data_IF_913764053290
#
_entry.id   IF_913764053290
#
_cell.length_a   1.000
_cell.length_b   1.000
_cell.length_c   1.000
_cell.angle_alpha   90.00
_cell.angle_beta   90.00
_cell.angle_gamma   90.00
#
_symmetry.space_group_name_H-M   'P 1'
#
loop_
_entity.id
_entity.type
_entity.pdbx_description
1 polymer ?
#
# COMPACT_ATOMS: atom_id res chain seq x y z
N UNK A 1 -2.63 1.94 -20.98
CA UNK A 1 -2.33 0.60 -21.05
C UNK A 1 -3.67 -0.69 -20.33
N UNK A 2 -4.14 -1.12 -21.10
CA UNK A 2 -5.49 -1.80 -20.75
C UNK A 2 -4.87 -2.83 -19.44
N UNK A 3 -5.94 -2.68 -18.51
CA UNK A 3 -5.92 -3.40 -17.34
C UNK A 3 -6.73 -5.15 -17.78
N UNK A 4 -5.91 -6.00 -17.98
CA UNK A 4 -5.90 -7.28 -18.48
C UNK A 4 -6.95 -7.96 -17.11
N UNK A 5 -7.46 -8.92 -16.92
CA UNK A 5 -8.16 -9.81 -15.91
C UNK A 5 -6.95 -9.89 -14.87
N UNK A 6 -6.35 -10.80 -15.59
CA UNK A 6 -4.77 -11.15 -14.85
C UNK A 6 -4.28 -9.80 -13.82
N UNK A 7 -3.79 -8.53 -14.23
CA UNK A 7 -3.86 -7.93 -13.66
C UNK A 7 -4.60 -7.09 -12.60
N UNK A 8 -6.08 -7.39 -12.61
CA UNK A 8 -6.74 -7.06 -11.78
C UNK A 8 -6.78 -8.11 -10.69
N UNK A 9 -7.00 -9.33 -10.86
CA UNK A 9 -6.65 -10.47 -9.87
C UNK A 9 -5.48 -10.23 -9.61
N UNK A 10 -4.14 -9.69 -10.08
CA UNK A 10 -2.92 -9.75 -8.88
C UNK A 10 -2.62 -8.60 -8.10
N UNK A 11 -3.61 -7.62 -8.77
CA UNK A 11 -3.78 -6.03 -7.80
C UNK A 11 -4.77 -6.76 -6.66
N UNK A 12 -6.04 -7.28 -6.79
CA UNK A 12 -6.56 -7.53 -5.40
C UNK A 12 -6.01 -8.69 -4.57
N UNK A 13 -4.94 -9.75 -5.42
CA UNK A 13 -4.10 -10.43 -4.28
C UNK A 13 -3.53 -9.86 -3.25
N UNK A 14 -2.76 -8.71 -4.34
CA UNK A 14 -1.36 -7.96 -3.55
C UNK A 14 -2.57 -7.06 -2.25
N UNK A 15 -3.76 -6.53 -2.85
CA UNK A 15 -4.37 -5.94 -1.98
C UNK A 15 -4.82 -6.45 -0.46
N UNK A 16 -5.01 -7.80 -0.73
CA UNK A 16 -5.22 -8.54 0.28
C UNK A 16 -4.26 -8.97 1.36
N UNK A 17 -3.00 -9.49 1.01
CA UNK A 17 -1.98 -10.03 1.64
C UNK A 17 -1.46 -9.02 2.41
N UNK A 18 -1.55 -7.80 1.66
CA UNK A 18 -0.58 -6.42 2.14
C UNK A 18 -1.67 -5.76 3.44
N UNK A 19 -3.18 -6.06 3.32
CA UNK A 19 -4.14 -5.59 4.33
C UNK A 19 -3.83 -6.69 5.41
N UNK A 20 -3.56 -7.90 5.30
CA UNK A 20 -2.84 -8.83 6.04
C UNK A 20 -2.14 -8.74 6.98
N UNK A 21 -0.90 -8.33 6.75
CA UNK A 21 0.08 -7.72 7.17
C UNK A 21 -0.30 -6.21 7.49
N UNK A 22 -1.14 -5.37 7.98
CA UNK A 22 -1.37 -4.36 8.62
C UNK A 22 -1.22 -3.49 7.96
N UNK A 23 -0.76 -3.04 6.47
CA UNK A 23 -0.58 -2.56 5.87
C UNK A 23 -1.89 -1.75 5.14
N UNK A 24 -2.17 -0.23 5.45
CA UNK A 24 -3.58 0.41 4.47
C UNK A 24 -3.30 0.91 3.40
N UNK A 25 -3.95 -0.03 2.65
CA UNK A 25 -3.60 0.36 0.92
C UNK A 25 -4.10 2.00 0.44
N UNK A 26 -3.47 2.49 -0.50
CA UNK A 26 -3.17 3.94 -1.26
C UNK A 26 -4.88 3.68 -2.51
N UNK A 27 -5.79 4.58 -2.37
CA UNK A 27 -6.92 4.39 -3.28
C UNK A 27 -6.29 5.34 -4.52
N UNK A 28 -5.38 5.93 -4.97
CA UNK A 28 -4.98 6.44 -6.05
C UNK A 28 -4.21 5.60 -6.90
N UNK A 29 -3.05 5.04 -6.26
CA UNK A 29 -1.99 4.22 -7.14
C UNK A 29 -2.11 2.78 -6.22
N UNK A 30 -2.17 1.53 -6.79
CA UNK A 30 -2.85 0.77 -6.53
C UNK A 30 -1.66 -0.29 -6.15
N UNK A 31 0.00 -0.09 -6.23
CA UNK A 31 1.00 -0.06 -5.67
C UNK A 31 1.25 0.29 -5.00
N UNK A 32 0.66 1.51 -3.69
CA UNK A 32 1.34 1.94 -3.04
C UNK A 32 0.72 1.21 -1.48
N UNK A 33 0.94 1.46 -0.03
CA UNK A 33 1.07 1.19 1.05
C UNK A 33 1.75 1.38 2.12
N UNK A 34 0.50 2.25 3.14
CA UNK A 34 1.18 2.86 4.30
C UNK A 34 1.26 1.50 5.20
N UNK A 35 2.26 1.98 5.75
CA UNK A 35 2.45 0.61 7.10
C UNK A 35 1.91 1.45 8.53
N UNK A 36 2.39 2.86 8.46
CA UNK A 36 1.74 4.11 9.56
C UNK A 36 1.23 5.47 8.95
N UNK A 37 0.33 6.18 9.26
CA UNK A 37 -0.14 7.37 9.23
C UNK A 37 1.27 8.13 9.43
N UNK A 38 1.38 9.12 8.35
CA UNK A 38 2.67 10.40 8.36
C UNK A 38 2.43 11.25 9.99
N UNK A 39 1.51 11.14 10.45
CA UNK A 39 1.50 12.18 11.59
C UNK A 39 2.29 11.08 12.55
N UNK A 40 1.98 9.49 12.70
CA UNK A 40 2.71 8.61 13.38
C UNK A 40 4.28 8.63 13.11
N UNK A 41 4.55 8.55 11.82
CA UNK A 41 6.16 8.69 11.49
C UNK A 41 6.77 9.79 11.63
N UNK A 42 6.00 10.72 11.88
CA UNK A 42 6.79 12.44 12.11
C UNK A 42 7.47 12.09 13.70
N UNK A 43 6.43 11.33 14.40
CA UNK A 43 6.91 11.68 16.08
C UNK A 43 7.41 10.46 16.19
N UNK A 44 7.42 9.49 15.32
CA UNK A 44 8.39 8.36 16.11
C UNK A 44 9.42 7.46 15.32
N UNK A 45 9.88 8.16 14.23
CA UNK A 45 10.92 7.66 13.15
C UNK A 45 11.52 8.94 13.14
N UNK A 46 12.85 8.92 12.85
CA UNK A 46 13.81 9.60 12.62
C UNK A 46 13.88 9.98 10.69
N UNK A 47 14.39 10.78 10.39
CA UNK A 47 14.11 10.92 8.96
C UNK A 47 15.66 10.72 8.91
N UNK A 48 16.54 9.83 7.79
CA UNK A 48 17.86 9.86 7.64
C UNK A 48 17.72 11.11 6.13
N UNK A 49 18.74 12.08 6.47
CA UNK A 49 19.58 12.29 5.30
C UNK A 49 20.40 11.95 4.26
#
# INVERSE_FOLDING_TARGET
>A
GVLTKESLENRRLLRRVMKAAGFQPLRTEWWHFNLCTRKWAKVHLEVIK
#
